data_IF_028321854387
#
_entry.id   IF_028321854387
#
_cell.length_a   1.000
_cell.length_b   1.000
_cell.length_c   1.000
_cell.angle_alpha   90.00
_cell.angle_beta   90.00
_cell.angle_gamma   90.00
#
_symmetry.space_group_name_H-M   'P 1'
#
loop_
_entity.id
_entity.type
_entity.pdbx_description
1 polymer ?
#
# COMPACT_ATOMS: atom_id res chain seq x y z
N UNK A 1 -25.37 -4.66 15.55
CA UNK A 1 -24.63 -5.36 14.41
C UNK A 1 -25.39 -5.21 13.46
N UNK A 2 -24.40 -4.93 12.28
CA UNK A 2 -24.37 -5.13 11.03
C UNK A 2 -24.59 -6.62 11.43
N UNK A 3 -25.21 -7.55 10.72
CA UNK A 3 -24.73 -8.80 10.24
C UNK A 3 -24.13 -8.78 9.10
N UNK A 4 -22.94 -8.89 9.24
CA UNK A 4 -21.89 -8.81 7.39
C UNK A 4 -22.34 -10.03 6.41
N UNK A 5 -22.62 -9.28 5.62
CA UNK A 5 -22.61 -10.38 4.58
C UNK A 5 -21.89 -11.28 4.24
N UNK A 6 -22.10 -12.98 4.42
CA UNK A 6 -21.09 -13.44 4.37
C UNK A 6 -20.54 -13.23 2.29
N UNK A 7 -21.06 -13.70 1.84
CA UNK A 7 -20.15 -13.79 0.60
C UNK A 7 -21.14 -12.89 -0.67
N UNK A 8 -20.76 -11.98 -0.66
CA UNK A 8 -21.03 -11.01 -2.12
C UNK A 8 -21.77 -11.78 -3.28
N UNK A 9 -22.80 -11.39 -4.08
CA UNK A 9 -23.54 -12.18 -4.91
C UNK A 9 -23.05 -11.39 -6.28
N UNK A 10 -23.01 -11.92 -7.72
CA UNK A 10 -22.91 -11.10 -8.49
C UNK A 10 -24.05 -9.97 -8.85
N UNK A 11 -23.94 -8.73 -9.33
CA UNK A 11 -25.11 -7.91 -9.06
C UNK A 11 -24.92 -6.71 -7.83
N UNK A 12 -24.01 -7.47 -6.89
CA UNK A 12 -23.75 -6.60 -6.01
C UNK A 12 -22.88 -5.42 -6.19
N UNK A 13 -23.13 -4.36 -5.24
CA UNK A 13 -22.69 -2.93 -5.82
C UNK A 13 -21.77 -2.56 -4.94
N UNK A 14 -19.83 -2.41 -5.11
CA UNK A 14 -18.74 -2.29 -4.24
C UNK A 14 -18.70 -1.05 -4.39
N UNK A 15 -18.75 -0.24 -3.11
CA UNK A 15 -18.06 0.87 -3.18
C UNK A 15 -16.76 1.51 -3.08
N UNK A 16 -16.03 2.30 -3.54
CA UNK A 16 -14.50 2.87 -3.51
C UNK A 16 -14.16 4.42 -2.94
N UNK A 17 -13.89 4.25 -1.96
CA UNK A 17 -12.93 5.60 -1.71
C UNK A 17 -11.88 5.83 -2.46
N UNK A 18 -11.66 6.74 -3.20
CA UNK A 18 -10.61 6.69 -4.35
C UNK A 18 -11.28 6.13 -5.70
N UNK A 19 -11.21 7.16 -6.83
CA UNK A 19 -11.90 6.79 -8.41
C UNK A 19 -9.75 7.13 -8.74
N UNK A 20 -9.17 6.99 -8.08
CA UNK A 20 -7.49 6.96 -9.19
C UNK A 20 -7.09 5.66 -9.74
N UNK A 21 -6.29 5.35 -10.67
CA UNK A 21 -5.73 4.26 -11.64
C UNK A 21 -5.73 3.34 -10.67
N UNK A 22 -5.85 3.41 -9.07
CA UNK A 22 -5.84 1.54 -8.72
C UNK A 22 -7.13 1.62 -8.45
N UNK A 23 -8.47 2.28 -8.41
CA UNK A 23 -9.55 2.29 -8.33
C UNK A 23 -10.00 1.76 -9.78
N UNK A 24 -9.19 2.34 -10.92
CA UNK A 24 -9.79 2.08 -12.29
C UNK A 24 -9.55 0.57 -12.32
N UNK A 25 -8.19 0.15 -12.33
CA UNK A 25 -7.96 -1.63 -12.30
C UNK A 25 -9.06 -2.55 -11.12
N UNK A 26 -9.17 -2.25 -10.03
CA UNK A 26 -10.11 -2.26 -9.52
C UNK A 26 -11.51 -2.75 -10.32
N UNK A 27 -12.10 -1.75 -10.33
CA UNK A 27 -13.34 -1.57 -11.45
C UNK A 27 -13.23 -2.80 -13.07
N UNK A 28 -12.20 -2.37 -13.58
CA UNK A 28 -11.61 -3.67 -14.95
C UNK A 28 -11.77 -4.98 -14.53
N UNK A 29 -11.06 -5.06 -13.10
CA UNK A 29 -11.10 -6.45 -12.56
C UNK A 29 -12.37 -7.57 -11.94
N UNK A 30 -12.99 -6.29 -11.46
CA UNK A 30 -14.41 -6.61 -11.02
C UNK A 30 -15.71 -6.80 -11.84
N UNK A 31 -15.70 -6.09 -13.43
CA UNK A 31 -16.31 -6.47 -14.48
C UNK A 31 -16.93 -8.08 -14.48
N UNK A 32 -15.81 -8.72 -14.60
CA UNK A 32 -16.14 -9.57 -15.25
C UNK A 32 -16.87 -11.41 -14.13
N UNK A 33 -16.31 -10.38 -12.63
CA UNK A 33 -17.13 -11.06 -11.41
C UNK A 33 -18.69 -10.58 -11.10
N UNK A 34 -19.09 -9.63 -12.26
CA UNK A 34 -20.59 -9.66 -12.36
C UNK A 34 -20.80 -8.39 -11.07
N UNK A 35 -19.50 -7.69 -9.99
CA UNK A 35 -19.58 -6.25 -9.87
C UNK A 35 -20.10 -5.10 -10.10
N UNK A 36 -20.96 -4.30 -9.85
CA UNK A 36 -20.73 -2.83 -10.19
C UNK A 36 -20.43 -1.99 -8.78
N UNK A 37 -19.71 -0.86 -9.78
CA UNK A 37 -19.07 0.22 -8.48
C UNK A 37 -19.59 1.41 -8.57
N UNK A 38 -18.83 1.63 -7.50
CA UNK A 38 -19.48 3.46 -7.24
C UNK A 38 -18.31 3.85 -6.32
N UNK A 39 -18.11 5.07 -7.25
CA UNK A 39 -16.28 5.43 -6.29
C UNK A 39 -16.79 7.17 -5.89
N UNK A 40 -16.67 7.49 -4.78
CA UNK A 40 -15.98 8.94 -4.21
C UNK A 40 -15.16 9.63 -4.49
N UNK A 41 -14.72 10.24 -5.49
CA UNK A 41 -13.48 10.92 -5.56
C UNK A 41 -13.68 12.56 -5.97
N UNK A 42 -12.82 13.70 -5.27
CA UNK A 42 -13.14 15.01 -5.75
C UNK A 42 -12.91 15.51 -7.05
N UNK A 43 -11.87 14.65 -7.66
CA UNK A 43 -11.51 14.50 -9.37
C UNK A 43 -12.84 14.24 -10.20
N UNK A 44 -13.43 15.64 -10.89
CA UNK A 44 -14.16 15.20 -11.87
C UNK A 44 -13.99 14.06 -12.70
N UNK A 45 -12.53 14.00 -12.94
CA UNK A 45 -12.20 13.15 -14.38
C UNK A 45 -11.31 12.12 -13.62
N UNK A 46 -11.93 11.67 -12.49
CA UNK A 46 -11.52 10.41 -12.09
C UNK A 46 -11.39 9.08 -12.66
N UNK A 47 -10.25 8.43 -12.82
CA UNK A 47 -9.80 7.09 -13.53
C UNK A 47 -11.29 6.14 -13.94
N UNK A 48 -11.31 5.70 -12.36
CA UNK A 48 -12.69 4.89 -12.32
C UNK A 48 -14.17 5.27 -12.60
N UNK A 49 -14.28 6.53 -12.74
CA UNK A 49 -15.66 6.43 -13.71
C UNK A 49 -15.55 6.55 -14.98
N UNK A 50 -14.25 6.53 -15.60
CA UNK A 50 -14.07 6.22 -17.39
C UNK A 50 -14.16 4.96 -17.32
N UNK A 51 -14.19 3.94 -16.78
CA UNK A 51 -14.28 2.52 -16.93
C UNK A 51 -15.89 1.83 -16.60
N UNK A 52 -17.04 2.86 -15.95
CA UNK A 52 -18.06 2.31 -15.69
C UNK A 52 -18.73 2.44 -13.94
N UNK A 53 -17.67 2.84 -13.34
CA UNK A 53 -18.42 3.27 -12.46
C UNK A 53 -19.48 4.40 -11.89
N UNK A 54 -20.04 4.12 -10.80
CA UNK A 54 -20.62 5.57 -10.89
C UNK A 54 -20.04 6.57 -10.15
N UNK A 55 -20.43 7.75 -9.92
CA UNK A 55 -19.06 8.91 -9.43
C UNK A 55 -19.70 9.81 -8.81
N UNK A 56 -19.46 9.96 -7.38
CA UNK A 56 -19.77 10.73 -6.83
C UNK A 56 -18.61 11.87 -6.27
N UNK A 57 -18.70 13.03 -7.11
CA UNK A 57 -17.53 14.31 -6.93
C UNK A 57 -17.40 15.17 -6.19
N UNK A 58 -16.81 14.37 -4.73
CA UNK A 58 -17.12 15.06 -3.47
C UNK A 58 -16.27 14.73 -2.53
N UNK A 59 -15.38 15.72 -2.17
CA UNK A 59 -14.44 14.87 -0.55
C UNK A 59 -14.65 14.07 -0.11
N UNK A 60 -14.05 13.35 0.77
CA UNK A 60 -13.84 12.24 1.42
C UNK A 60 -13.97 12.16 2.41
N UNK A 61 -14.70 13.57 3.45
CA UNK A 61 -15.27 14.05 4.39
C UNK A 61 -16.82 14.41 4.32
N UNK A 62 -16.94 14.56 2.82
CA UNK A 62 -18.14 15.13 2.89
C UNK A 62 -19.35 14.14 3.19
N UNK A 63 -20.36 14.26 4.42
CA UNK A 63 -20.84 13.18 5.39
C UNK A 63 -22.23 13.16 4.24
N UNK A 64 -22.73 13.55 3.22
CA UNK A 64 -23.85 13.83 2.73
C UNK A 64 -23.48 12.93 1.61
N UNK A 65 -21.91 12.76 0.69
CA UNK A 65 -21.86 11.93 0.05
C UNK A 65 -21.47 10.72 0.25
N UNK A 66 -20.67 10.83 1.81
CA UNK A 66 -20.30 8.98 2.59
C UNK A 66 -21.59 8.53 2.45
N UNK A 67 -22.61 9.35 3.25
CA UNK A 67 -24.32 8.51 3.62
C UNK A 67 -24.59 7.88 2.20
N UNK A 68 -24.41 8.61 1.05
CA UNK A 68 -25.32 8.44 -0.18
C UNK A 68 -24.26 6.93 -0.27
N UNK A 69 -22.88 6.80 -0.66
CA UNK A 69 -21.86 5.74 -0.49
C UNK A 69 -22.33 4.22 0.06
N UNK A 70 -22.93 4.97 1.45
CA UNK A 70 -22.86 3.36 2.54
C UNK A 70 -24.44 3.23 2.22
N UNK A 71 -25.22 3.66 1.52
CA UNK A 71 -26.92 3.57 1.35
C UNK A 71 -26.85 2.82 0.27
N UNK A 72 -25.87 3.07 -0.98
CA UNK A 72 -26.24 2.44 -2.41
C UNK A 72 -25.31 1.20 -2.72
N UNK A 73 -24.31 1.43 -1.63
CA UNK A 73 -23.38 -0.30 -2.05
C UNK A 73 -23.80 -1.85 -0.70
N UNK A 74 -23.27 -2.66 -1.27
CA UNK A 74 -23.60 -3.90 -0.30
C UNK A 74 -22.25 -4.04 0.38
N UNK A 75 -20.59 -3.23 -0.11
CA UNK A 75 -19.72 -3.03 0.41
C UNK A 75 -19.21 -1.78 0.37
N UNK A 76 -17.50 -1.35 1.01
CA UNK A 76 -17.04 -0.47 0.85
C UNK A 76 -15.69 -1.07 0.66
N UNK A 77 -14.49 -0.49 0.09
CA UNK A 77 -13.56 -0.57 -0.09
C UNK A 77 -12.60 0.72 -0.21
N UNK A 78 -11.43 0.97 0.11
CA UNK A 78 -10.74 1.84 -0.08
C UNK A 78 -9.31 1.75 -1.00
N UNK A 79 -9.02 2.48 -1.96
CA UNK A 79 -7.88 1.90 -2.93
C UNK A 79 -6.49 2.69 -2.76
N UNK A 80 -6.74 4.12 -2.01
CA UNK A 80 -5.41 4.58 -1.21
C UNK A 80 -5.23 4.64 0.01
N UNK A 81 -4.12 4.98 0.92
CA UNK A 81 -3.91 4.89 1.81
C UNK A 81 -4.41 6.59 2.84
N UNK A 82 -4.37 7.45 2.16
CA UNK A 82 -4.48 8.91 2.64
C UNK A 82 -5.91 9.42 2.73
N UNK A 83 -6.61 8.58 2.38
CA UNK A 83 -8.42 8.59 2.41
C UNK A 83 -8.33 9.17 4.66
N UNK A 84 -9.99 9.82 4.56
CA UNK A 84 -9.81 10.27 5.79
C UNK A 84 -10.75 8.86 6.83
N UNK A 85 -9.54 8.48 7.82
CA UNK A 85 -9.72 7.41 8.95
C UNK A 85 -11.11 7.84 9.83
N UNK A 86 -11.56 8.76 10.31
CA UNK A 86 -12.57 9.15 10.74
C UNK A 86 -13.85 8.79 10.30
N UNK A 87 -13.37 8.90 8.65
CA UNK A 87 -14.61 9.20 7.73
C UNK A 87 -14.80 7.29 7.48
N UNK A 88 -13.78 6.74 7.56
CA UNK A 88 -14.11 5.11 6.79
C UNK A 88 -14.38 4.34 8.27
N UNK A 89 -14.12 5.06 9.84
CA UNK A 89 -14.91 4.63 10.59
C UNK A 89 -16.04 5.01 11.19
N UNK A 90 -16.59 6.18 10.92
CA UNK A 90 -17.96 6.58 10.51
C UNK A 90 -18.73 5.75 9.45
N UNK A 91 -18.11 5.08 8.44
CA UNK A 91 -19.05 4.06 7.52
C UNK A 91 -18.56 3.04 8.48
N UNK A 92 -17.98 1.80 8.57
CA UNK A 92 -17.50 0.88 9.04
C UNK A 92 -18.73 0.16 10.46
N UNK A 93 -19.76 1.68 10.67
CA UNK A 93 -20.71 1.47 11.39
C UNK A 93 -22.18 0.71 10.82
N UNK A 94 -22.05 1.63 9.56
CA UNK A 94 -23.17 1.74 8.66
C UNK A 94 -23.04 0.61 6.96
N UNK A 95 -21.88 0.34 6.86
CA UNK A 95 -21.75 -0.75 5.78
C UNK A 95 -20.98 -1.43 6.15
N UNK A 96 -20.94 -2.84 5.15
CA UNK A 96 -19.70 -3.62 5.13
C UNK A 96 -18.41 -3.40 4.27
N UNK A 97 -17.38 -2.67 5.32
CA UNK A 97 -16.10 -2.24 5.35
C UNK A 97 -15.09 -3.10 5.78
N UNK A 98 -14.91 -4.19 5.43
CA UNK A 98 -13.88 -5.19 6.14
C UNK A 98 -12.19 -5.05 5.96
N UNK A 99 -11.71 -4.07 5.03
CA UNK A 99 -10.58 -3.26 5.41
C UNK A 99 -10.62 -3.34 6.91
N UNK A 100 -11.25 -2.29 7.34
CA UNK A 100 -11.29 -1.38 8.64
C UNK A 100 -10.56 -0.04 8.64
N UNK A 101 -11.22 0.91 9.80
CA UNK A 101 -10.06 2.26 10.33
C UNK A 101 -9.37 1.43 10.69
N UNK A 102 -8.65 0.94 11.28
CA UNK A 102 -7.86 0.25 12.39
C UNK A 102 -6.72 -0.20 11.51
N UNK A 103 -7.03 -0.67 10.69
CA UNK A 103 -5.37 -1.20 9.23
C UNK A 103 -5.14 0.29 8.57
N UNK A 104 -6.07 1.55 8.35
CA UNK A 104 -5.63 2.48 7.78
C UNK A 104 -4.84 3.68 8.74
N UNK A 105 -5.80 3.48 9.91
CA UNK A 105 -5.41 4.30 10.95
C UNK A 105 -3.32 3.76 11.63
N UNK A 106 -3.06 2.59 11.32
CA UNK A 106 -1.81 2.27 11.51
C UNK A 106 -0.65 2.45 10.30
N UNK A 107 -0.95 2.00 9.13
CA UNK A 107 -0.67 2.49 7.78
C UNK A 107 -0.14 3.96 7.66
N UNK A 108 -1.12 5.00 8.07
CA UNK A 108 -1.05 5.87 7.73
C UNK A 108 0.23 7.14 8.65
N UNK A 109 0.33 6.11 9.80
CA UNK A 109 1.35 6.81 11.06
C UNK A 109 2.53 5.79 10.87
N UNK A 110 3.76 6.31 10.38
CA UNK A 110 5.17 5.37 10.68
C UNK A 110 5.38 4.83 11.59
N UNK A 111 5.08 5.63 13.17
CA UNK A 111 5.29 5.62 14.43
C UNK A 111 4.56 4.06 14.88
N UNK A 112 3.11 4.05 14.32
CA UNK A 112 2.55 3.29 14.69
C UNK A 112 2.62 1.92 13.51
N UNK A 113 2.95 2.26 12.50
CA UNK A 113 3.24 1.29 11.36
C UNK A 113 3.82 0.51 12.26
N UNK A 114 5.30 1.48 12.22
CA UNK A 114 6.89 0.28 12.89
C UNK A 114 6.31 -0.57 14.29
N UNK A 115 5.99 0.17 15.29
CA UNK A 115 5.53 -0.57 16.14
C UNK A 115 4.73 -1.60 16.24
N UNK A 116 3.75 -1.39 15.56
CA UNK A 116 2.70 -2.93 15.28
C UNK A 116 3.48 -4.04 14.44
N UNK A 117 4.23 -3.55 13.79
CA UNK A 117 5.27 -4.54 12.98
C UNK A 117 5.76 -5.09 14.45
N UNK A 118 6.74 -4.33 15.08
CA UNK A 118 7.54 -4.72 16.16
C UNK A 118 6.96 -5.74 17.19
N UNK A 119 5.86 -5.33 17.32
CA UNK A 119 5.01 -5.98 18.77
C UNK A 119 4.72 -7.62 17.88
N UNK A 120 4.73 -7.82 16.65
CA UNK A 120 4.20 -8.95 15.75
C UNK A 120 6.00 -9.71 16.22
N UNK A 121 7.04 -9.62 16.23
CA UNK A 121 8.43 -10.26 16.34
C UNK A 121 9.19 -10.03 14.94
N UNK A 122 8.53 -8.90 13.80
CA UNK A 122 9.15 -8.97 13.11
C UNK A 122 10.17 -7.62 12.64
N UNK A 123 11.34 -7.18 12.55
CA UNK A 123 12.32 -6.59 12.36
C UNK A 123 12.03 -5.54 11.35
N UNK A 124 12.28 -4.55 11.87
CA UNK A 124 12.36 -3.50 11.19
C UNK A 124 13.53 -2.27 11.27
N UNK A 125 13.95 -1.42 10.35
CA UNK A 125 14.79 -0.26 10.02
C UNK A 125 14.88 0.15 12.09
N UNK A 126 15.83 -0.04 12.29
CA UNK A 126 15.78 1.21 13.63
C UNK A 126 14.94 2.14 13.42
N UNK A 127 14.27 2.63 14.59
CA UNK A 127 13.96 4.20 14.81
C UNK A 127 13.56 4.48 16.10
N UNK A 128 14.07 6.00 15.78
CA UNK A 128 13.26 7.31 17.15
C UNK A 128 12.44 7.69 16.53
N UNK A 129 11.55 7.82 17.92
CA UNK A 129 10.27 9.28 17.93
C UNK A 129 10.91 10.28 18.28
N UNK A 130 11.08 11.41 17.31
CA UNK A 130 11.92 12.78 17.52
C UNK A 130 10.59 14.11 17.71
N UNK A 131 10.53 14.48 19.05
CA UNK A 131 10.13 15.66 19.07
C UNK A 131 10.06 17.13 19.67
N UNK A 132 12.07 16.90 19.37
CA UNK A 132 12.81 17.98 19.66
C UNK A 132 14.12 17.85 19.08
N UNK A 133 14.93 18.98 18.81
CA UNK A 133 16.33 18.41 18.04
C UNK A 133 17.18 17.53 19.05
N UNK A 134 17.12 17.76 20.43
CA UNK A 134 17.89 16.84 21.03
C UNK A 134 18.22 15.36 21.03
N UNK A 135 16.49 15.10 20.78
CA UNK A 135 16.18 13.48 20.57
C UNK A 135 16.81 13.68 18.91
N UNK A 136 16.79 13.91 18.02
CA UNK A 136 17.19 14.07 16.81
C UNK A 136 18.62 13.36 16.80
N UNK A 137 19.34 14.59 18.04
CA UNK A 137 20.96 14.46 18.38
C UNK A 137 21.01 13.14 18.56
N UNK A 138 20.52 12.92 19.50
CA UNK A 138 20.36 11.44 20.52
C UNK A 138 20.37 10.27 19.57
N UNK A 139 19.27 10.40 18.46
CA UNK A 139 19.05 9.27 16.96
C UNK A 139 20.37 8.91 16.50
N UNK A 140 20.57 10.66 15.93
CA UNK A 140 22.26 10.59 15.59
C UNK A 140 23.16 10.24 15.90
N UNK A 141 23.52 10.32 17.13
CA UNK A 141 24.61 9.93 18.06
C UNK A 141 24.32 7.95 18.06
N UNK A 142 23.17 7.60 17.61
CA UNK A 142 22.91 5.37 18.44
C UNK A 142 23.01 5.40 16.86
N UNK A 143 22.97 5.64 15.90
CA UNK A 143 22.92 5.38 14.47
C UNK A 143 23.89 6.02 13.53
N UNK A 144 24.24 6.77 13.85
CA UNK A 144 25.49 7.55 12.58
C UNK A 144 24.94 8.31 11.67
N UNK A 145 23.93 7.86 10.97
CA UNK A 145 23.47 8.30 9.72
C UNK A 145 22.12 8.01 10.00
N UNK A 146 20.79 9.11 9.53
CA UNK A 146 19.65 9.09 10.06
C UNK A 146 18.87 9.65 8.71
N UNK A 147 17.73 9.01 8.52
CA UNK A 147 16.65 9.79 7.51
C UNK A 147 15.54 9.88 8.46
N UNK A 148 15.80 11.09 8.79
CA UNK A 148 14.51 11.61 9.34
C UNK A 148 13.10 12.28 8.14
N UNK A 149 11.85 11.66 8.69
CA UNK A 149 10.82 11.98 8.36
C UNK A 149 9.83 12.71 8.85
N UNK A 150 8.67 12.64 8.79
CA UNK A 150 6.94 12.98 8.99
C UNK A 150 6.63 11.96 9.68
N UNK A 151 6.22 11.86 10.32
CA UNK A 151 5.54 10.16 11.12
C UNK A 151 4.10 9.99 10.11
N UNK A 152 3.39 11.69 9.30
CA UNK A 152 2.09 11.29 8.48
C UNK A 152 2.51 11.77 7.02
N UNK A 153 1.90 11.82 6.01
CA UNK A 153 1.85 12.20 4.73
C UNK A 153 3.33 11.67 4.14
N UNK A 154 4.06 13.01 3.20
CA UNK A 154 4.81 12.30 2.84
C UNK A 154 5.10 10.93 1.44
N UNK A 155 5.35 11.01 0.29
CA UNK A 155 5.67 9.91 -0.58
C UNK A 155 6.07 10.87 -1.53
N UNK A 156 6.53 9.49 -2.11
CA UNK A 156 8.03 9.75 -3.25
C UNK A 156 8.94 10.68 -2.93
N UNK A 157 9.30 10.31 -1.40
CA UNK A 157 10.81 11.25 -0.51
C UNK A 157 10.22 12.42 -0.59
N UNK A 158 8.91 12.96 -0.39
CA UNK A 158 8.58 14.09 0.16
C UNK A 158 8.33 13.87 2.02
N UNK A 159 8.54 15.24 2.36
CA UNK A 159 8.52 15.04 3.88
C UNK A 159 9.19 14.27 4.69
N UNK A 160 10.72 13.87 3.75
CA UNK A 160 11.98 13.83 4.13
C UNK A 160 13.28 14.47 4.20
N UNK A 161 14.52 14.01 4.87
CA UNK A 161 15.52 14.15 4.35
C UNK A 161 16.48 13.49 5.13
N UNK A 162 17.74 13.52 4.85
CA UNK A 162 18.80 12.49 5.12
C UNK A 162 19.73 13.43 5.72
N UNK A 163 20.03 13.26 6.96
CA UNK A 163 21.14 13.75 7.70
C UNK A 163 22.55 12.34 8.06
N UNK A 164 23.68 12.57 7.19
CA UNK A 164 24.87 12.20 7.10
C UNK A 164 25.91 12.91 8.15
N UNK A 165 26.11 14.43 8.87
CA UNK A 165 26.53 14.66 9.79
C UNK A 165 26.01 15.49 10.62
N UNK A 166 26.16 15.23 12.27
CA UNK A 166 25.60 15.98 13.37
C UNK A 166 25.20 17.22 13.25
N UNK A 167 26.49 18.10 11.80
CA UNK A 167 25.78 19.58 11.87
C UNK A 167 24.68 19.56 10.79
N UNK A 168 23.99 18.29 10.61
CA UNK A 168 22.78 18.79 9.31
C UNK A 168 21.81 18.41 10.31
N UNK A 169 21.57 18.13 11.92
CA UNK A 169 20.33 17.74 12.83
C UNK A 169 19.29 19.24 12.83
N UNK A 170 19.88 20.18 13.20
CA UNK A 170 19.33 21.05 13.34
C UNK A 170 18.61 21.63 11.84
N UNK A 171 18.95 22.02 10.88
CA UNK A 171 18.51 22.24 9.53
C UNK A 171 17.23 21.38 9.21
N UNK A 172 17.43 20.26 9.32
CA UNK A 172 16.59 19.13 8.75
C UNK A 172 15.20 18.95 9.77
N UNK A 173 15.87 19.15 11.23
CA UNK A 173 14.44 19.28 12.11
C UNK A 173 13.85 20.56 11.81
N UNK A 174 14.66 21.68 11.82
CA UNK A 174 13.73 22.80 11.26
C UNK A 174 12.80 23.08 10.16
N UNK A 175 13.24 22.48 9.14
CA UNK A 175 12.71 22.06 7.93
C UNK A 175 11.27 21.61 7.66
N UNK A 176 11.18 20.10 8.64
CA UNK A 176 10.31 19.49 8.93
C UNK A 176 9.10 19.55 9.91
N UNK A 177 9.88 19.93 11.07
CA UNK A 177 9.25 20.20 12.09
C UNK A 177 7.98 20.99 12.41
N UNK A 178 6.89 20.48 13.09
CA UNK A 178 5.24 21.34 12.77
C UNK A 178 5.09 20.94 14.48
N UNK A 179 4.48 22.04 15.05
CA UNK A 179 4.33 22.35 16.38
C UNK A 179 3.32 21.11 16.82
N UNK A 180 3.30 20.27 17.80
CA UNK A 180 2.97 19.18 18.16
C UNK A 180 2.43 18.03 17.62
N UNK A 181 3.03 17.93 16.06
CA UNK A 181 3.99 16.85 15.66
C UNK A 181 5.11 15.81 15.43
N UNK A 182 4.89 14.99 16.53
CA UNK A 182 6.50 13.71 16.08
C UNK A 182 7.10 14.06 14.74
N UNK A 183 8.27 13.83 14.61
CA UNK A 183 9.18 13.43 13.69
C UNK A 183 9.29 11.85 13.36
N UNK A 184 10.09 10.90 12.85
CA UNK A 184 10.47 10.03 13.35
C UNK A 184 11.93 9.77 12.44
N UNK A 185 12.96 9.58 13.08
CA UNK A 185 14.25 8.88 12.91
C UNK A 185 14.84 7.59 12.53
N UNK A 186 14.83 7.69 11.20
CA UNK A 186 15.43 5.83 10.93
C UNK A 186 16.51 6.42 10.74
N UNK A 187 17.00 4.59 11.23
CA UNK A 187 18.39 4.30 10.72
C UNK A 187 18.81 4.20 9.53
N UNK A 188 19.58 4.93 8.94
CA UNK A 188 19.73 5.03 7.46
C UNK A 188 20.97 3.30 7.27
N UNK A 189 19.60 2.86 6.93
CA UNK A 189 20.21 1.36 6.30
C UNK A 189 21.11 1.02 4.76
N UNK A 190 21.91 0.59 4.66
CA UNK A 190 22.59 0.19 3.76
C UNK A 190 21.85 -1.25 3.34
N UNK A 191 21.45 -1.72 2.40
CA UNK A 191 20.41 -2.36 1.44
C UNK A 191 21.33 -3.08 0.43
N UNK A 192 21.33 -4.34 0.25
CA UNK A 192 21.96 -4.86 -0.90
C UNK A 192 20.76 -5.20 -2.20
N UNK A 193 19.34 -4.95 -1.69
CA UNK A 193 17.97 -5.02 -2.76
C UNK A 193 16.92 -4.69 -1.84
N UNK A 194 15.92 -3.58 -2.43
CA UNK A 194 14.68 -3.72 -2.36
C UNK A 194 13.57 -4.70 -2.71
N UNK A 195 12.96 -5.60 -1.86
CA UNK A 195 12.25 -6.18 -2.16
C UNK A 195 10.92 -5.88 -1.97
N UNK A 196 9.54 -6.77 -2.73
CA UNK A 196 8.38 -6.71 -1.49
C UNK A 196 7.32 -7.73 -2.21
N UNK A 197 6.53 -7.81 -1.45
CA UNK A 197 5.33 -8.88 -1.68
C UNK A 197 3.65 -8.30 -1.27
N UNK A 198 3.10 -9.07 -2.45
CA UNK A 198 1.80 -8.92 -2.40
C UNK A 198 1.08 -9.63 -1.58
N UNK A 199 0.39 -9.41 -0.14
CA UNK A 199 0.09 -10.34 -0.23
C UNK A 199 -1.73 -10.39 0.36
N UNK A 200 -2.29 -11.54 0.08
CA UNK A 200 -4.19 -11.06 0.49
C UNK A 200 -4.33 -12.21 1.18
N UNK A 201 -4.86 -11.61 2.05
CA UNK A 201 -6.21 -12.23 3.21
C UNK A 201 -7.36 -12.03 2.95
N UNK A 202 -8.21 -13.78 3.20
CA UNK A 202 -9.73 -13.62 2.57
C UNK A 202 -10.48 -13.13 4.05
N UNK A 203 -11.52 -12.75 4.30
CA UNK A 203 -12.54 -12.35 5.39
C UNK A 203 -12.37 -14.22 5.90
N UNK A 204 -11.80 -15.37 5.58
CA UNK A 204 -12.23 -17.05 6.57
C UNK A 204 -10.91 -16.84 7.23
N UNK A 205 -9.60 -16.00 6.60
CA UNK A 205 -8.02 -16.14 6.93
C UNK A 205 -7.53 -16.94 5.93
N UNK A 206 -8.01 -17.16 5.08
CA UNK A 206 -6.71 -17.77 4.30
C UNK A 206 -5.78 -16.85 3.83
N UNK A 207 -4.78 -17.31 3.40
CA UNK A 207 -3.69 -16.16 3.47
C UNK A 207 -2.51 -17.03 1.77
N UNK A 208 -2.45 -15.68 1.24
CA UNK A 208 -1.77 -15.66 -0.42
C UNK A 208 -0.94 -15.18 -0.57
N UNK A 209 0.95 -15.16 -0.51
CA UNK A 209 1.23 -14.21 -1.22
C UNK A 209 1.76 -14.35 -2.41
N UNK A 210 2.27 -13.53 -3.21
CA UNK A 210 1.99 -13.02 -5.06
C UNK A 210 3.51 -13.47 -4.55
N UNK A 211 4.65 -13.67 -5.95
CA UNK A 211 6.07 -14.29 -6.08
C UNK A 211 6.66 -13.04 -5.40
N UNK A 212 8.00 -12.49 -4.99
CA UNK A 212 8.27 -11.85 -4.51
C UNK A 212 8.94 -10.88 -5.78
N UNK A 213 9.05 -9.81 -5.53
CA UNK A 213 9.76 -9.07 -6.36
C UNK A 213 10.34 -7.96 -5.88
N UNK A 214 11.74 -7.85 -7.24
CA UNK A 214 12.79 -7.05 -6.49
C UNK A 214 12.85 -5.57 -7.45
N UNK A 215 12.64 -4.57 -6.46
CA UNK A 215 12.46 -3.37 -7.01
C UNK A 215 13.01 -2.65 -7.25
N UNK A 216 13.50 -1.28 -7.96
CA UNK A 216 14.42 -0.67 -8.53
C UNK A 216 13.76 1.09 -8.28
N UNK A 217 14.41 1.75 -7.03
CA UNK A 217 13.98 2.90 -7.13
C UNK A 217 14.81 4.07 -7.92
N UNK A 218 14.49 5.21 -8.09
CA UNK A 218 15.41 5.80 -9.06
C UNK A 218 14.77 7.40 -8.06
N UNK A 219 15.45 8.14 -7.59
CA UNK A 219 14.88 9.57 -6.64
C UNK A 219 12.95 9.04 -5.99
N UNK A 220 13.36 8.27 -5.51
CA UNK A 220 13.08 7.59 -4.47
C UNK A 220 10.94 6.84 -4.84
N UNK A 221 10.79 7.21 -6.72
CA UNK A 221 10.22 6.33 -7.32
C UNK A 221 10.23 5.60 -7.64
N UNK A 222 9.48 3.97 -7.45
CA UNK A 222 9.98 2.88 -8.20
C UNK A 222 9.25 2.74 -9.61
N UNK A 223 10.73 2.14 -9.84
CA UNK A 223 10.78 2.51 -11.79
C UNK A 223 10.98 1.21 -12.20
N UNK A 224 11.90 0.23 -11.78
CA UNK A 224 11.41 -0.93 -12.44
C UNK A 224 11.20 -2.12 -10.88
N UNK A 225 10.24 -3.21 -11.64
CA UNK A 225 10.04 -4.69 -10.69
C UNK A 225 10.49 -5.55 -11.27
N UNK A 226 11.27 -6.55 -11.04
CA UNK A 226 11.58 -7.57 -11.75
C UNK A 226 10.91 -8.48 -10.64
N UNK A 227 9.90 -9.73 -11.43
CA UNK A 227 9.37 -10.97 -11.19
C UNK A 227 9.95 -12.12 -11.82
N UNK A 228 10.88 -13.55 -11.23
CA UNK A 228 10.68 -13.58 -10.07
C UNK A 228 11.81 -12.24 -9.32
N UNK A 229 12.15 -12.29 -8.16
CA UNK A 229 13.54 -11.59 -7.71
C UNK A 229 14.39 -12.57 -7.81
N UNK A 230 15.94 -11.41 -7.51
CA UNK A 230 17.28 -12.25 -8.00
C UNK A 230 17.93 -12.62 -6.22
N UNK A 231 16.79 -13.86 -5.90
CA UNK A 231 17.12 -14.02 -3.88
C UNK A 231 17.48 -15.44 -3.88
N UNK A 232 17.92 -16.27 -2.53
CA UNK A 232 17.60 -17.53 -2.53
C UNK A 232 16.25 -17.66 -1.78
N UNK A 233 16.10 -18.90 -2.42
CA UNK A 233 14.87 -19.66 -1.74
C UNK A 233 14.35 -19.42 -0.37
N UNK A 234 15.75 -19.20 0.46
CA UNK A 234 15.44 -18.71 1.86
C UNK A 234 15.02 -17.61 2.30
N UNK A 235 15.27 -16.88 1.21
CA UNK A 235 14.94 -14.97 1.34
C UNK A 235 13.72 -15.05 0.98
N UNK A 236 13.13 -15.90 -0.08
CA UNK A 236 12.19 -16.12 -0.64
C UNK A 236 11.06 -16.37 0.26
N UNK A 237 11.39 -17.77 1.00
CA UNK A 237 10.41 -17.85 1.95
C UNK A 237 10.18 -17.17 3.44
N UNK A 238 11.54 -16.34 3.54
CA UNK A 238 11.25 -15.32 5.08
C UNK A 238 10.63 -14.41 4.30
N UNK A 239 10.98 -13.78 3.23
CA UNK A 239 9.83 -12.82 2.87
C UNK A 239 8.15 -13.19 2.73
N UNK A 240 8.25 -14.45 2.29
CA UNK A 240 6.60 -14.74 2.10
C UNK A 240 6.02 -14.79 3.73
N UNK A 241 7.03 -15.51 4.54
CA UNK A 241 6.54 -15.67 6.04
C UNK A 241 6.45 -14.79 7.06
N UNK A 242 6.99 -13.43 6.35
CA UNK A 242 7.11 -12.22 7.59
C UNK A 242 5.44 -11.46 6.60
N UNK A 243 5.02 -11.52 5.17
CA UNK A 243 4.23 -10.27 4.88
C UNK A 243 2.67 -11.40 5.08
N UNK A 244 2.97 -13.27 5.48
CA UNK A 244 2.03 -13.53 5.99
C UNK A 244 1.66 -13.28 7.41
N UNK A 245 2.66 -13.31 8.09
CA UNK A 245 2.22 -12.76 9.99
C UNK A 245 1.87 -11.31 10.03
N UNK A 246 2.73 -10.89 8.89
CA UNK A 246 1.68 -9.33 9.32
C UNK A 246 0.44 -9.24 8.36
N UNK A 247 0.14 -10.01 7.38
CA UNK A 247 -1.51 -9.87 7.30
C UNK A 247 -2.84 -10.31 8.25
N UNK A 248 -2.00 -11.29 8.87
CA UNK A 248 -2.79 -12.35 9.91
C UNK A 248 -2.97 -11.30 11.02
N UNK A 249 -1.26 -11.00 11.55
CA UNK A 249 -1.11 -10.05 13.24
C UNK A 249 -1.79 -8.99 12.91
N UNK A 250 -2.11 -8.27 12.18
CA UNK A 250 -2.59 -6.82 11.72
C UNK A 250 -4.26 -7.24 11.06
N UNK A 251 -4.67 -7.95 11.27
CA UNK A 251 -5.86 -8.28 10.49
C UNK A 251 -6.47 -8.28 8.73
N UNK A 252 -5.18 -8.40 8.20
CA UNK A 252 -5.79 -7.67 7.11
C UNK A 252 -7.10 -8.46 6.47
N UNK A 253 -7.78 -8.00 5.69
CA UNK A 253 -8.95 -8.46 4.95
C UNK A 253 -9.13 -7.30 3.25
N UNK A 254 -8.18 -8.22 2.43
CA UNK A 254 -7.85 -7.64 0.93
C UNK A 254 -6.74 -7.83 1.01
N UNK A 255 -6.24 -7.23 0.19
CA UNK A 255 -4.57 -7.03 -0.64
C UNK A 255 -3.63 -6.00 0.14
N UNK A 256 -2.37 -6.45 0.58
CA UNK A 256 -1.39 -5.23 1.05
C UNK A 256 0.06 -5.84 0.87
N UNK A 257 0.32 -4.53 0.23
CA UNK A 257 1.97 -4.67 -0.32
C UNK A 257 2.69 -4.50 1.04
N UNK A 258 3.98 -5.01 1.22
CA UNK A 258 4.96 -5.21 2.27
C UNK A 258 6.27 -5.37 1.54
N UNK A 259 7.01 -4.00 1.90
CA UNK A 259 8.37 -3.62 1.39
C UNK A 259 9.25 -4.13 2.47
N UNK A 260 10.46 -4.63 1.69
CA UNK A 260 11.12 -5.13 2.59
C UNK A 260 12.98 -4.67 2.11
N UNK A 261 13.67 -4.28 2.76
CA UNK A 261 15.22 -4.22 2.54
C UNK A 261 16.28 -5.70 2.62
N UNK A 262 16.54 -6.33 1.79
CA UNK A 262 17.52 -6.99 2.03
C UNK A 262 19.36 -6.50 2.46
N UNK A 263 19.40 -7.04 3.26
CA UNK A 263 20.68 -6.95 3.91
C UNK A 263 21.71 -7.52 3.21
N UNK A 264 23.02 -7.42 3.40
CA UNK A 264 24.34 -8.06 2.80
C UNK A 264 24.15 -9.66 3.70
N UNK A 265 23.74 -9.52 4.99
CA UNK A 265 24.17 -11.21 5.72
C UNK A 265 22.28 -11.65 5.32
N UNK A 266 21.81 -11.53 4.18
CA UNK A 266 20.93 -12.23 4.01
C UNK A 266 19.37 -12.04 4.72
N UNK A 267 19.71 -10.99 6.06
CA UNK A 267 18.05 -10.54 6.80
C UNK A 267 17.36 -9.91 6.06
N UNK A 268 16.23 -9.96 6.97
CA UNK A 268 14.89 -8.94 5.96
C UNK A 268 14.38 -8.14 6.73
N UNK A 269 14.63 -6.81 6.78
CA UNK A 269 14.08 -5.87 7.46
C UNK A 269 12.09 -5.35 6.81
N UNK A 270 11.33 -5.09 7.38
CA UNK A 270 10.68 -4.23 7.25
C UNK A 270 10.97 -2.81 6.94
N UNK A 271 10.27 -2.28 5.62
CA UNK A 271 10.13 -0.64 5.31
C UNK A 271 9.02 -0.23 5.88
N UNK A 272 7.91 -0.51 4.87
CA UNK A 272 6.60 -0.36 5.35
C UNK A 272 5.61 -1.24 4.40
N UNK A 273 4.25 -0.94 5.47
CA UNK A 273 3.07 -1.46 4.59
C UNK A 273 1.99 -0.43 3.78
N UNK A 274 1.30 -1.13 2.78
CA UNK A 274 0.32 0.00 1.92
C UNK A 274 -0.56 -1.46 1.42
N UNK A 275 -1.87 -0.95 2.61
CA UNK A 275 -3.17 -1.88 3.06
C UNK A 275 -4.08 -2.25 1.78
N UNK A 276 -3.69 -2.15 0.48
CA UNK A 276 -4.54 -1.61 -0.75
C UNK A 276 -3.23 -2.23 -1.86
N UNK A 277 -4.03 -2.90 -3.31
CA UNK A 277 -3.11 -3.02 -4.44
C UNK A 277 -2.04 -2.46 -4.36
N UNK A 278 -0.63 -2.66 -4.07
CA UNK A 278 0.23 -2.14 -4.48
C UNK A 278 0.93 -1.76 -5.98
N UNK A 279 2.07 -0.80 -6.29
CA UNK A 279 2.48 -0.91 -7.87
C UNK A 279 3.27 -1.42 -7.93
N UNK A 280 3.80 -2.50 -7.06
CA UNK A 280 4.96 -3.51 -7.42
C UNK A 280 4.78 -4.93 -7.39
N UNK A 281 3.01 -5.04 -7.59
CA UNK A 281 2.15 -5.95 -7.73
C UNK A 281 1.60 -5.66 -8.88
N UNK A 282 1.78 -4.60 -10.20
CA UNK A 282 0.88 -4.80 -11.30
C UNK A 282 1.40 -5.42 -12.10
N UNK A 283 2.37 -6.40 -11.82
CA UNK A 283 2.85 -7.56 -12.59
C UNK A 283 1.54 -8.41 -12.59
N UNK A 284 1.10 -8.53 -11.79
CA UNK A 284 0.34 -9.80 -11.69
C UNK A 284 -0.60 -9.44 -13.09
N UNK A 285 -0.92 -8.95 -12.81
CA UNK A 285 -2.34 -8.66 -14.15
C UNK A 285 -2.33 -9.84 -15.89
N UNK A 286 -0.47 -9.55 -15.76
CA UNK A 286 -0.03 -10.70 -17.18
C UNK A 286 0.87 -11.59 -17.00
N UNK A 287 1.29 -11.69 -15.48
CA UNK A 287 2.15 -12.70 -15.35
C UNK A 287 1.38 -13.76 -14.18
N UNK A 288 0.34 -13.24 -13.24
CA UNK A 288 0.07 -14.38 -12.62
C UNK A 288 -1.16 -15.04 -13.00
N UNK A 289 -2.18 -15.92 -12.44
CA UNK A 289 -3.54 -16.61 -12.69
C UNK A 289 -4.64 -15.55 -12.56
N UNK A 290 -3.82 -15.16 -11.30
CA UNK A 290 -5.08 -14.05 -10.88
C UNK A 290 -4.10 -12.74 -10.27
N UNK A 291 -5.08 -11.58 -10.50
CA UNK A 291 -4.07 -10.56 -10.72
C UNK A 291 -4.33 -9.61 -9.02
N UNK A 292 -3.79 -9.12 -8.16
CA UNK A 292 -3.65 -8.65 -7.01
C UNK A 292 -5.16 -7.47 -7.27
N UNK A 293 -5.66 -7.09 -8.25
CA UNK A 293 -7.18 -6.85 -8.59
C UNK A 293 -8.10 -7.27 -8.02
N UNK A 294 -8.03 -8.64 -8.67
CA UNK A 294 -9.01 -9.67 -8.50
C UNK A 294 -8.94 -10.25 -7.13
N UNK A 295 -7.56 -10.23 -7.05
CA UNK A 295 -8.00 -10.99 -5.31
C UNK A 295 -7.77 -10.42 -4.40
N UNK A 296 -7.86 -8.50 -4.51
CA UNK A 296 -8.33 -7.89 -3.28
C UNK A 296 -10.15 -7.88 -3.35
N UNK A 297 -10.79 -8.47 -4.21
CA UNK A 297 -12.14 -8.38 -4.46
C UNK A 297 -12.21 -9.56 -4.17
N UNK A 298 -12.01 -10.54 -4.62
CA UNK A 298 -12.00 -11.88 -3.85
C UNK A 298 -11.81 -11.98 -2.26
N UNK A 299 -11.09 -11.26 -2.09
CA UNK A 299 -10.65 -11.21 -0.30
C UNK A 299 -12.13 -10.38 0.16
N UNK A 300 -12.31 -9.17 -0.07
CA UNK A 300 -13.40 -8.10 0.63
C UNK A 300 -14.72 -8.88 0.77
N UNK A 301 -15.02 -9.46 -1.02
CA UNK A 301 -16.51 -9.74 -1.18
C UNK A 301 -16.90 -11.55 -0.22
N UNK A 302 -15.74 -11.88 0.43
CA UNK A 302 -15.68 -13.23 1.07
C UNK A 302 -15.69 -14.61 0.14
N UNK A 303 -15.36 -14.11 -1.15
CA UNK A 303 -14.80 -15.40 -2.31
C UNK A 303 -13.88 -15.88 -2.19
N UNK A 304 -13.66 -17.49 -2.63
CA UNK A 304 -12.22 -18.38 -2.07
C UNK A 304 -11.30 -17.44 -2.93
N UNK A 305 -10.00 -17.16 -2.26
CA UNK A 305 -8.41 -16.83 -2.97
C UNK A 305 -8.37 -16.97 -4.25
N UNK A 306 -7.90 -16.74 -5.37
CA UNK A 306 -7.62 -17.24 -6.33
C UNK A 306 -5.93 -17.12 -6.27
N UNK A 307 -5.42 -18.35 -7.32
CA UNK A 307 -3.98 -18.70 -7.46
C UNK A 307 -2.93 -17.36 -7.96
N UNK A 308 -1.87 -17.37 -6.77
CA UNK A 308 -1.02 -16.57 -6.51
C UNK A 308 0.19 -16.95 -8.11
N UNK A 309 0.54 -17.82 -8.05
CA UNK A 309 1.83 -18.53 -8.60
C UNK A 309 1.75 -17.70 -10.14
N UNK A 310 3.31 -17.86 -9.80
CA UNK A 310 3.70 -16.61 -11.43
C UNK A 310 3.80 -17.68 -12.67
N UNK A 311 2.99 -17.44 -13.79
CA UNK A 311 2.71 -18.02 -15.55
C UNK A 311 4.16 -17.71 -15.51
N UNK A 312 4.62 -16.57 -16.38
CA UNK A 312 5.86 -16.42 -16.83
C UNK A 312 6.41 -14.86 -15.77
N UNK A 313 7.84 -15.20 -16.09
CA UNK A 313 8.65 -14.27 -15.65
C UNK A 313 8.23 -12.51 -15.87
N UNK A 314 8.35 -11.75 -15.35
CA UNK A 314 8.01 -10.32 -16.17
C UNK A 314 8.94 -9.29 -15.74
N UNK A 315 9.00 -7.70 -16.26
CA UNK A 315 9.57 -6.95 -15.70
C UNK A 315 8.48 -5.77 -16.18
N UNK A 316 8.09 -5.03 -14.95
CA UNK A 316 7.42 -4.06 -15.06
C UNK A 316 8.58 -2.74 -14.93
N UNK A 317 7.86 -1.94 -15.70
CA UNK A 317 8.29 -0.41 -16.04
C UNK A 317 7.55 0.59 -15.32
N UNK A 318 7.68 1.78 -14.84
CA UNK A 318 6.90 2.59 -13.75
C UNK A 318 7.33 3.79 -14.99
N UNK A 319 6.30 3.95 -15.57
CA UNK A 319 6.50 5.58 -16.70
C UNK A 319 5.64 6.43 -16.10
N UNK A 320 6.20 7.64 -15.76
CA UNK A 320 5.51 8.99 -14.58
C UNK A 320 6.02 10.04 -15.90
N UNK A 321 5.13 10.64 -15.88
CA UNK A 321 5.14 12.01 -16.71
C UNK A 321 5.49 12.21 -17.91
N UNK A 322 6.40 13.01 -18.60
CA UNK A 322 7.00 12.93 -20.07
C UNK A 322 7.14 11.81 -19.87
N UNK A 323 8.01 10.81 -19.35
CA UNK A 323 7.84 9.51 -20.60
C UNK A 323 6.88 9.03 -20.83
N UNK A 324 5.55 9.45 -20.83
CA UNK A 324 4.45 8.41 -21.92
C UNK A 324 4.67 8.95 -22.83
N UNK A 325 4.97 10.41 -23.33
CA UNK A 325 4.64 10.61 -24.83
C UNK A 325 6.01 9.91 -25.58
N UNK A 326 7.03 9.78 -25.02
CA UNK A 326 8.07 9.08 -25.77
C UNK A 326 8.09 7.80 -26.01
N UNK A 327 7.19 7.06 -24.97
CA UNK A 327 6.35 5.69 -25.55
C UNK A 327 5.36 5.36 -26.12
N UNK A 328 4.68 6.62 -26.50
CA UNK A 328 3.18 6.47 -27.43
C UNK A 328 4.42 6.41 -29.11
N UNK A 329 5.12 7.64 -28.61
CA UNK A 329 5.99 7.75 -30.10
C UNK A 329 6.63 6.02 -30.38
N UNK A 330 7.09 5.35 -29.94
CA UNK A 330 7.35 4.11 -29.89
C UNK A 330 6.57 2.96 -29.12
N UNK A 331 5.59 2.82 -29.47
CA UNK A 331 4.61 2.04 -29.30
C UNK A 331 4.53 0.70 -29.97
N UNK A 332 5.59 0.37 -31.54
CA UNK A 332 5.81 -0.72 -31.79
C UNK A 332 7.29 -1.57 -31.03
N UNK A 333 7.68 -0.73 -30.15
CA UNK A 333 8.72 -1.30 -29.54
C UNK A 333 8.27 -1.87 -28.01
N UNK A 334 6.87 -1.95 -27.70
CA UNK A 334 6.70 -2.58 -26.49
C UNK A 334 5.78 -4.17 -27.03
N UNK A 335 5.65 -4.62 -27.88
CA UNK A 335 5.37 -5.30 -28.24
C UNK A 335 6.76 -6.40 -28.14
N UNK A 336 8.12 -5.81 -28.24
CA UNK A 336 9.31 -6.49 -28.35
C UNK A 336 9.36 -7.18 -26.52
#
# INVERSE_FOLDING_TARGET
MIEHPGILQPGSVIGLLGGGQLARMLVLAGHPLGFKFMVLDPDPEAPAAQVGAEHLPYSFTDKKALGELTKQCDLVSYEFENVDADSVEWMEQRVDLPQGSQMLRTAQHRLREKRAIRDLGIEVTGFHEVQNLSQLEQAFEAFGKVLLKTVTGGYDGKGQQRILKKSECKSAFESLHQEGTPLIAEQFQPFERELSVVVARSRSGEIRCFPVSENLHRQNILTICRIPARISRLVEKEANRISACLAEGLGLVGVMGVEMFLLPDGSLLVNEIAPRPHNSGHFTMDSCETSQFQQHLLAVSGWPLGPTHIMKPALMLNLIGDQQDKLLQNLSLIHI
#
